data_IF_940487819911
#
_entry.id   IF_940487819911
#
_cell.length_a   1.000
_cell.length_b   1.000
_cell.length_c   1.000
_cell.angle_alpha   90.00
_cell.angle_beta   90.00
_cell.angle_gamma   90.00
#
_symmetry.space_group_name_H-M   'P 1'
#
loop_
_entity.id
_entity.type
_entity.pdbx_description
1 polymer ?
#
# COMPACT_ATOMS: atom_id res chain seq x y z
N UNK A 1 19.69 18.02 -14.91
CA UNK A 1 19.12 17.37 -13.67
C UNK A 1 19.37 16.17 -12.91
N UNK A 2 20.07 16.80 -11.28
CA UNK A 2 20.47 15.36 -10.62
C UNK A 2 18.55 14.84 -9.80
N UNK A 3 18.81 13.74 -10.07
CA UNK A 3 17.29 12.45 -9.79
C UNK A 3 17.62 12.77 -8.05
N UNK A 4 16.87 13.87 -7.43
CA UNK A 4 16.67 13.88 -6.34
C UNK A 4 16.03 12.31 -5.70
N UNK A 5 15.52 12.03 -6.07
CA UNK A 5 15.09 10.66 -5.65
C UNK A 5 16.25 9.16 -6.23
N UNK A 6 17.15 9.73 -6.01
CA UNK A 6 18.13 8.23 -6.07
C UNK A 6 18.40 7.85 -4.88
N UNK A 7 18.33 6.76 -4.41
CA UNK A 7 18.83 6.28 -3.23
C UNK A 7 20.48 5.82 -3.47
N UNK A 8 21.07 6.35 -2.08
CA UNK A 8 22.43 5.54 -1.97
C UNK A 8 22.48 4.40 -2.44
N UNK A 9 23.37 3.69 -3.15
CA UNK A 9 24.19 2.60 -3.59
C UNK A 9 24.31 1.30 -2.41
N UNK A 10 23.70 0.57 -2.15
CA UNK A 10 23.57 -0.15 -1.03
C UNK A 10 22.67 -0.33 -0.29
N UNK A 11 22.04 0.58 -0.47
CA UNK A 11 20.23 1.09 0.61
C UNK A 11 18.99 0.09 0.69
N UNK A 12 19.49 -0.67 1.79
CA UNK A 12 18.14 -2.03 1.93
C UNK A 12 17.30 -1.58 1.37
N UNK A 13 16.32 -2.64 0.92
CA UNK A 13 15.56 -2.59 -0.41
C UNK A 13 14.43 -3.95 -0.18
N UNK A 14 13.65 -4.05 -0.15
CA UNK A 14 12.36 -5.30 -0.25
C UNK A 14 11.15 -4.64 -1.32
N UNK A 15 10.97 -6.08 -1.92
CA UNK A 15 10.25 -6.02 -3.13
C UNK A 15 8.85 -5.82 -2.23
N UNK A 16 7.81 -4.93 -3.25
CA UNK A 16 6.51 -5.11 -2.83
C UNK A 16 5.33 -4.93 -4.04
N UNK A 17 4.82 -6.21 -4.00
CA UNK A 17 4.34 -6.91 -5.36
C UNK A 17 2.86 -6.76 -4.77
N UNK A 18 1.86 -5.99 -5.68
CA UNK A 18 0.37 -5.28 -5.29
C UNK A 18 -0.31 -5.66 -6.15
N UNK A 19 -1.79 -5.80 -5.67
CA UNK A 19 -2.89 -5.46 -7.46
C UNK A 19 -3.54 -3.83 -6.29
N UNK A 20 -3.67 -3.08 -6.76
CA UNK A 20 -4.74 -2.35 -6.10
C UNK A 20 -5.76 -1.84 -7.21
N UNK A 21 -6.52 -1.01 -7.04
CA UNK A 21 -8.16 -0.78 -7.55
C UNK A 21 -7.58 0.45 -9.06
N UNK A 22 -7.87 0.37 -9.44
CA UNK A 22 -7.96 1.52 -11.07
C UNK A 22 -7.61 2.78 -10.40
N UNK A 23 -8.44 3.94 -9.60
CA UNK A 23 -8.20 4.65 -9.10
C UNK A 23 -7.54 5.39 -8.40
N UNK A 24 -6.83 4.15 -7.12
CA UNK A 24 -5.62 4.19 -6.56
C UNK A 24 -4.46 4.37 -7.33
N UNK A 25 -4.18 3.76 -8.16
CA UNK A 25 -3.09 3.53 -9.07
C UNK A 25 -2.69 4.70 -9.86
N UNK A 26 -3.73 5.54 -10.59
CA UNK A 26 -3.99 6.84 -11.07
C UNK A 26 -3.70 7.93 -10.19
N UNK A 27 -4.18 7.91 -8.88
CA UNK A 27 -3.92 8.93 -7.72
C UNK A 27 -2.45 8.41 -7.13
N UNK A 28 -1.55 7.87 -7.36
CA UNK A 28 -0.32 7.43 -7.45
C UNK A 28 0.51 7.82 -8.17
N UNK A 29 0.00 7.73 -9.61
CA UNK A 29 0.74 8.22 -11.10
C UNK A 29 0.68 10.02 -10.93
N UNK A 30 -0.79 10.17 -10.40
CA UNK A 30 -0.67 11.74 -10.38
C UNK A 30 0.21 12.74 -9.48
N UNK A 31 0.51 12.19 -8.09
CA UNK A 31 1.28 12.61 -7.02
C UNK A 31 2.94 12.03 -7.95
N UNK A 32 2.86 11.60 -8.44
CA UNK A 32 3.96 10.91 -9.13
C UNK A 32 4.34 11.62 -9.92
N UNK A 33 4.06 12.78 -10.58
CA UNK A 33 4.13 13.48 -11.97
C UNK A 33 4.02 14.52 -11.34
N UNK A 34 3.24 15.18 -10.42
CA UNK A 34 3.12 16.03 -9.82
C UNK A 34 4.30 16.70 -9.11
N UNK A 35 4.96 15.99 -7.99
CA UNK A 35 6.69 15.67 -7.62
C UNK A 35 7.73 15.43 -8.02
N UNK A 36 7.55 14.96 -9.07
CA UNK A 36 8.49 14.47 -10.37
C UNK A 36 9.33 13.25 -9.30
N UNK A 37 8.33 12.40 -8.92
CA UNK A 37 8.94 11.63 -8.33
C UNK A 37 8.88 10.01 -8.09
N UNK A 38 9.26 8.71 -8.53
CA UNK A 38 9.17 7.56 -8.62
C UNK A 38 8.07 7.36 -7.47
N UNK A 39 7.31 6.03 -8.14
CA UNK A 39 6.02 5.24 -7.75
C UNK A 39 6.54 5.43 -6.10
N UNK A 40 7.71 4.42 -5.94
CA UNK A 40 8.53 3.94 -4.58
C UNK A 40 8.35 5.08 -3.53
N UNK A 41 8.63 6.83 -4.20
CA UNK A 41 8.30 7.24 -3.37
C UNK A 41 7.97 7.97 -2.45
N UNK A 42 6.57 7.86 -3.43
CA UNK A 42 5.52 8.09 -3.48
C UNK A 42 4.98 6.97 -2.51
N UNK A 43 4.62 6.06 -2.81
CA UNK A 43 4.08 4.90 -1.39
C UNK A 43 5.05 4.94 0.05
N UNK A 44 6.45 4.96 0.12
CA UNK A 44 6.77 5.25 0.98
C UNK A 44 6.74 6.60 1.67
N UNK A 45 6.35 7.85 1.43
CA UNK A 45 5.95 9.02 2.07
C UNK A 45 4.66 8.75 2.33
N UNK A 46 3.67 8.32 1.67
CA UNK A 46 2.23 8.11 2.22
C UNK A 46 2.05 7.27 3.39
N UNK A 47 3.11 6.26 3.31
CA UNK A 47 3.10 4.77 4.35
C UNK A 47 3.63 5.80 5.79
N UNK A 48 4.75 6.64 5.44
CA UNK A 48 5.61 7.37 6.89
C UNK A 48 4.59 8.61 6.99
N UNK A 49 3.41 8.93 6.41
CA UNK A 49 2.80 9.95 6.71
C UNK A 49 1.54 9.60 7.86
N UNK A 50 1.12 8.26 7.82
CA UNK A 50 0.43 7.79 9.00
C UNK A 50 0.95 7.82 10.32
N UNK A 51 -0.05 8.60 11.17
CA UNK A 51 0.15 8.69 12.38
C UNK A 51 -0.20 7.36 12.98
N UNK A 52 0.17 6.49 13.89
CA UNK A 52 -0.10 5.47 14.44
C UNK A 52 -1.61 6.07 15.67
N UNK A 53 -2.59 5.22 15.51
CA UNK A 53 -3.72 5.50 16.17
C UNK A 53 -3.67 4.38 17.46
N UNK A 54 -4.60 4.05 18.30
CA UNK A 54 -4.46 3.37 19.12
C UNK A 54 -4.14 1.69 19.03
N UNK A 55 -4.48 0.68 17.65
CA UNK A 55 -4.21 -0.07 17.28
C UNK A 55 -2.96 -0.03 16.30
N UNK A 56 -2.40 0.88 16.08
CA UNK A 56 -1.28 0.62 15.64
C UNK A 56 -0.99 1.01 13.83
N UNK A 57 -2.78 0.98 13.63
CA UNK A 57 -3.03 1.68 12.26
C UNK A 57 -3.28 3.08 12.50
N UNK A 58 -2.71 3.83 11.25
CA UNK A 58 -2.74 5.00 11.25
C UNK A 58 -4.46 5.25 11.26
N UNK A 59 -4.72 6.61 11.95
CA UNK A 59 -6.19 7.24 12.02
C UNK A 59 -6.66 7.67 10.93
N UNK A 60 -7.21 7.67 10.64
CA UNK A 60 -8.52 7.68 9.66
C UNK A 60 -8.22 7.01 8.39
N UNK A 61 -7.52 6.09 8.37
CA UNK A 61 -7.46 5.01 7.45
C UNK A 61 -8.93 4.13 7.57
N UNK A 62 -9.38 4.34 6.62
CA UNK A 62 -10.98 3.58 5.97
C UNK A 62 -10.58 1.69 5.87
N UNK A 63 -9.83 1.14 6.86
CA UNK A 63 -10.02 -0.09 6.64
C UNK A 63 -11.38 -0.93 6.46
N UNK A 64 -11.56 -1.95 5.49
CA UNK A 64 -13.01 -2.48 5.17
C UNK A 64 -12.46 -3.63 7.17
N UNK A 65 -13.72 -3.48 8.10
CA UNK A 65 -13.57 -4.99 8.74
C UNK A 65 -12.69 -5.92 8.22
N UNK A 66 -11.82 -7.30 8.88
CA UNK A 66 -11.31 -8.29 8.17
C UNK A 66 -12.76 -8.81 7.65
N UNK A 67 -12.41 -9.44 6.44
CA UNK A 67 -13.87 -9.85 6.00
C UNK A 67 -13.94 -11.04 6.38
N UNK A 68 -15.09 -10.99 7.15
CA UNK A 68 -15.26 -12.28 8.15
C UNK A 68 -14.89 -13.81 7.14
N UNK A 69 -14.07 -14.49 7.36
CA UNK A 69 -14.09 -15.70 6.55
C UNK A 69 -15.36 -16.40 6.74
N UNK A 70 -15.95 -16.40 5.95
CA UNK A 70 -16.84 -17.36 6.13
C UNK A 70 -16.46 -18.86 6.63
N UNK A 71 -15.89 -19.22 7.41
CA UNK A 71 -15.28 -20.41 7.71
C UNK A 71 -16.38 -21.76 7.96
N UNK A 72 -16.53 -22.54 7.25
CA UNK A 72 -17.91 -23.51 7.53
C UNK A 72 -17.04 -24.66 8.99
N UNK A 73 -18.39 -24.81 9.91
CA UNK A 73 -18.29 -25.69 10.94
C UNK A 73 -16.96 -26.16 10.82
N UNK A 74 -16.48 -26.34 9.66
CA UNK A 74 -15.39 -28.03 9.89
C UNK A 74 -13.82 -26.82 9.76
N UNK A 75 -13.97 -25.76 9.53
CA UNK A 75 -12.37 -24.94 9.30
C UNK A 75 -12.00 -25.17 8.25
N UNK A 76 -12.56 -25.15 6.50
CA UNK A 76 -11.74 -25.13 5.52
C UNK A 76 -12.61 -23.93 4.78
N UNK A 77 -11.65 -23.28 4.14
CA UNK A 77 -11.66 -22.24 3.05
C UNK A 77 -12.93 -22.67 1.88
N UNK A 78 -14.03 -22.20 2.01
CA UNK A 78 -15.08 -22.07 0.85
C UNK A 78 -14.30 -21.74 -0.43
N UNK A 79 -14.64 -23.10 -1.33
CA UNK A 79 -13.69 -22.88 -2.75
C UNK A 79 -14.83 -22.58 -3.65
N UNK A 80 -15.03 -20.87 -3.63
CA UNK A 80 -16.04 -20.68 -4.82
C UNK A 80 -15.63 -21.50 -6.17
N UNK A 81 -16.73 -22.37 -6.24
CA UNK A 81 -16.52 -22.72 -7.97
C UNK A 81 -16.76 -21.26 -8.46
N UNK A 82 -16.13 -21.40 -9.90
CA UNK A 82 -16.34 -20.53 -10.92
C UNK A 82 -17.33 -21.05 -11.36
#
# INVERSE_FOLDING_TARGET
MSNQYRRPRGTPKVALNLFVAPDVKELIDTYASQANAPIWAIVEAAIRAGQPGAAGIPEGWNLPDQPQLDIDAGGEPLRRSA
#
